data_IF_623770789418
#
_entry.id   IF_623770789418
#
_cell.length_a   1.000
_cell.length_b   1.000
_cell.length_c   1.000
_cell.angle_alpha   90.00
_cell.angle_beta   90.00
_cell.angle_gamma   90.00
#
_symmetry.space_group_name_H-M   'P 1'
#
loop_
_entity.id
_entity.type
_entity.pdbx_description
1 polymer ?
#
# COMPACT_ATOMS: atom_id res chain seq x y z
N UNK A 1 12.31 -1.57 16.53
CA UNK A 1 11.69 -2.52 16.46
C UNK A 1 11.27 -2.61 15.33
N UNK A 2 11.35 -4.17 15.28
CA UNK A 2 10.92 -5.14 13.86
C UNK A 2 9.51 -5.09 13.44
N UNK A 3 9.03 -4.72 12.43
CA UNK A 3 7.63 -4.92 12.24
C UNK A 3 7.48 -6.37 11.64
N UNK A 4 6.58 -7.28 12.18
CA UNK A 4 5.96 -8.58 11.76
C UNK A 4 6.90 -9.41 12.93
N UNK A 5 8.20 -8.80 13.80
CA UNK A 5 8.71 -9.51 14.50
C UNK A 5 8.13 -9.09 16.28
N UNK A 6 8.49 -7.70 16.13
CA UNK A 6 8.62 -7.05 17.71
C UNK A 6 7.08 -6.32 17.47
N UNK A 7 5.72 -5.93 16.77
CA UNK A 7 5.13 -5.98 16.91
C UNK A 7 4.41 -6.40 15.02
N UNK A 8 2.88 -6.42 15.05
CA UNK A 8 1.99 -6.42 14.15
C UNK A 8 1.80 -5.19 13.48
N UNK A 9 2.62 -5.09 11.79
CA UNK A 9 2.15 -4.18 10.79
C UNK A 9 0.69 -4.09 10.42
N UNK A 10 0.97 -2.65 10.55
CA UNK A 10 -0.24 -2.14 9.85
C UNK A 10 -0.25 -1.73 8.43
N UNK A 11 -1.42 -2.08 7.64
CA UNK A 11 -1.39 -1.39 6.20
C UNK A 11 -2.27 -1.13 5.98
N UNK A 12 -2.36 0.06 4.92
CA UNK A 12 -3.44 1.05 4.51
C UNK A 12 -3.67 0.81 2.90
N UNK A 13 -4.41 -0.01 2.70
CA UNK A 13 -5.02 -0.09 0.69
C UNK A 13 -5.69 0.23 0.29
N UNK A 14 -6.12 0.97 -1.02
CA UNK A 14 -6.67 1.75 -1.52
C UNK A 14 -6.70 1.30 -2.86
N UNK A 15 -8.06 1.64 -3.34
CA UNK A 15 -8.55 1.52 -5.05
C UNK A 15 -8.28 2.73 -5.37
N UNK A 16 -7.71 2.76 -6.81
CA UNK A 16 -8.21 4.32 -7.36
C UNK A 16 -9.29 3.86 -8.68
N UNK A 17 -10.37 4.33 -8.44
CA UNK A 17 -11.02 4.35 -9.88
C UNK A 17 -11.28 5.91 -10.58
N UNK A 18 -11.59 5.22 -12.48
CA UNK A 18 -12.02 6.26 -12.78
C UNK A 18 -13.61 6.90 -13.63
N UNK A 19 -14.54 6.11 -12.08
CA UNK A 19 -15.92 6.41 -11.93
C UNK A 19 -16.62 5.99 -13.49
N UNK A 20 -15.79 5.22 -14.09
CA UNK A 20 -16.56 4.64 -15.48
C UNK A 20 -16.81 3.24 -15.22
N UNK A 21 -16.27 2.26 -13.82
CA UNK A 21 -15.94 0.97 -14.06
C UNK A 21 -14.60 0.59 -13.90
N UNK A 22 -13.20 1.29 -14.51
CA UNK A 22 -12.20 1.17 -14.69
C UNK A 22 -11.83 1.21 -13.12
N UNK A 23 -10.77 -0.01 -12.99
CA UNK A 23 -9.94 0.62 -11.44
C UNK A 23 -8.56 0.41 -11.67
N UNK A 24 -7.45 1.23 -11.02
CA UNK A 24 -5.98 0.74 -11.61
C UNK A 24 -5.48 -0.03 -10.98
N UNK A 25 -4.91 -1.05 -11.17
CA UNK A 25 -4.24 -2.13 -10.70
C UNK A 25 -1.97 -1.47 -11.01
N UNK A 26 -1.57 -1.98 -10.33
CA UNK A 26 -0.19 -1.70 -9.77
C UNK A 26 0.50 -3.04 -10.05
N UNK A 27 1.56 -3.35 -11.53
CA UNK A 27 2.36 -4.39 -11.10
C UNK A 27 3.34 -4.45 -10.25
N UNK A 28 3.68 -5.19 -9.12
CA UNK A 28 4.65 -4.70 -8.29
C UNK A 28 6.40 -5.40 -8.82
N UNK A 29 7.29 -4.42 -8.83
CA UNK A 29 8.36 -4.48 -8.90
C UNK A 29 9.26 -5.36 -8.65
N UNK A 30 10.20 -5.71 -9.22
CA UNK A 30 11.18 -6.18 -8.60
C UNK A 30 11.65 -6.12 -6.98
N UNK A 31 11.77 -4.43 -6.96
CA UNK A 31 12.19 -4.09 -5.86
C UNK A 31 11.39 -4.08 -4.12
N UNK A 32 9.80 -4.56 -4.73
CA UNK A 32 9.12 -4.68 -3.83
C UNK A 32 9.77 -5.68 -2.85
N UNK A 33 8.91 -5.98 -1.36
CA UNK A 33 9.34 -6.51 -0.49
C UNK A 33 8.59 -8.26 -0.61
N UNK A 34 7.31 -8.05 -1.29
CA UNK A 34 6.67 -9.22 -1.46
C UNK A 34 6.24 -9.15 -2.66
N UNK A 35 5.21 -10.58 -3.25
CA UNK A 35 4.41 -10.73 -4.68
C UNK A 35 5.09 -9.49 -5.56
N UNK A 36 6.70 -9.80 -6.06
CA UNK A 36 6.79 -9.28 -7.22
C UNK A 36 6.32 -10.01 -8.57
N UNK A 37 5.80 -9.05 -8.99
CA UNK A 37 5.32 -9.42 -10.61
C UNK A 37 4.05 -9.79 -10.96
N UNK A 38 3.49 -9.41 -9.43
CA UNK A 38 1.84 -9.59 -9.49
C UNK A 38 1.16 -8.46 -9.64
N UNK A 39 -0.15 -8.22 -9.57
CA UNK A 39 -0.90 -7.25 -10.21
C UNK A 39 -1.68 -7.70 -8.41
N UNK A 40 -1.44 -5.89 -8.15
CA UNK A 40 -2.11 -5.64 -6.72
C UNK A 40 -2.95 -4.11 -6.62
N UNK A 41 -3.73 -3.98 -5.87
CA UNK A 41 -4.36 -2.43 -5.74
C UNK A 41 -2.90 -2.01 -4.87
N UNK A 42 -3.46 -0.50 -5.00
CA UNK A 42 -2.76 0.44 -4.22
C UNK A 42 -2.50 -0.28 -2.46
N UNK A 43 -1.28 0.42 -2.09
CA UNK A 43 -1.05 0.31 -0.38
C UNK A 43 0.20 0.62 0.26
N UNK A 44 0.63 0.91 1.69
CA UNK A 44 1.67 0.70 1.76
C UNK A 44 1.41 0.93 3.25
N UNK A 45 3.37 1.02 4.12
CA UNK A 45 2.87 0.68 5.42
C UNK A 45 2.11 2.02 6.11
N UNK A 46 1.70 1.81 7.25
CA UNK A 46 1.37 2.87 7.90
C UNK A 46 2.79 2.85 9.29
N UNK A 47 3.06 4.00 9.68
CA UNK A 47 3.87 4.02 10.20
C UNK A 47 3.85 5.15 11.53
N UNK A 48 4.37 4.66 12.62
CA UNK A 48 3.90 5.19 14.08
C UNK A 48 3.86 6.84 14.10
N UNK A 49 2.68 6.83 14.47
CA UNK A 49 2.68 8.48 14.73
C UNK A 49 1.92 9.29 13.55
N UNK A 50 2.05 8.38 12.44
CA UNK A 50 0.75 9.06 10.83
C UNK A 50 -0.58 8.87 11.16
N UNK A 51 -1.13 9.43 10.35
CA UNK A 51 -2.75 8.72 10.45
C UNK A 51 -2.67 8.61 9.66
N UNK A 52 -4.23 7.72 8.98
CA UNK A 52 -4.31 6.93 8.27
C UNK A 52 -4.22 8.01 6.81
N UNK A 53 -4.38 8.99 6.99
CA UNK A 53 -5.11 9.91 5.91
C UNK A 53 -4.10 10.71 4.95
N UNK A 54 -2.94 10.79 5.93
CA UNK A 54 -1.30 11.43 5.73
C UNK A 54 -0.55 10.13 5.01
N UNK A 55 -0.59 8.99 5.83
CA UNK A 55 -0.08 7.73 4.77
C UNK A 55 -0.80 7.45 3.41
N UNK A 56 -2.50 7.26 3.36
CA UNK A 56 -2.74 7.38 2.16
C UNK A 56 -2.72 8.18 1.12
N UNK A 57 -2.29 9.58 1.54
CA UNK A 57 -2.19 10.51 0.39
C UNK A 57 -0.23 10.34 -0.06
N UNK A 58 0.58 10.10 1.34
CA UNK A 58 1.66 9.63 0.46
C UNK A 58 1.78 8.76 -0.12
N UNK A 59 0.97 7.55 0.06
CA UNK A 59 1.00 6.18 -1.11
C UNK A 59 0.34 6.54 -2.28
N UNK A 60 -0.82 7.22 -2.30
CA UNK A 60 -1.26 7.65 -3.56
C UNK A 60 -0.37 8.27 -4.96
N UNK A 61 0.66 9.26 -4.08
CA UNK A 61 1.23 10.42 -4.93
C UNK A 61 2.55 10.14 -5.16
#
# INVERSE_FOLDING_TARGET
>A
MKKGQDYTGVTIVYMCHDGAGNVLLNKRSANCRDEQGRWDIGGGGLEFGDTVEATLKKEIA
#
